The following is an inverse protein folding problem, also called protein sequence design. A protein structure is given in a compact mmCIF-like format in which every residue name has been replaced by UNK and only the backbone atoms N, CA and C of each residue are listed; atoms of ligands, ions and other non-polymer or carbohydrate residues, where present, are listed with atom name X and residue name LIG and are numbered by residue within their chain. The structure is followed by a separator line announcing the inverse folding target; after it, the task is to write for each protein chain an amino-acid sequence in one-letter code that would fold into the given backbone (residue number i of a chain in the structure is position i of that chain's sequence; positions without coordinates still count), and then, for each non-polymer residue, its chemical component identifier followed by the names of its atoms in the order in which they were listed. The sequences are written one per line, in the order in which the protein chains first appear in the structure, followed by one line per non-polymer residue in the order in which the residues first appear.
data_IF_810733347607
#
_entry.id   IF_810733347607
#
_cell.length_a   1.000
_cell.length_b   1.000
_cell.length_c   1.000
_cell.angle_alpha   90.00
_cell.angle_beta   90.00
_cell.angle_gamma   90.00
#
_symmetry.space_group_name_H-M   'P 1'
#
loop_
_entity.id
_entity.type
_entity.pdbx_description
1 polymer ?
#
# COMPACT_ATOMS: atom_id res chain seq x y z
N UNK A 1 45.87 -4.49 -4.42
CA UNK A 1 44.13 -3.15 -5.12
C UNK A 1 43.28 -3.14 -5.01
N UNK A 2 42.38 -2.19 -4.44
CA UNK A 2 41.05 -2.56 -4.11
C UNK A 2 39.97 -2.69 -5.18
N UNK A 3 39.58 -3.66 -4.75
CA UNK A 3 38.37 -4.59 -5.69
C UNK A 3 36.58 -3.28 -5.36
N UNK A 4 37.62 -2.60 -5.74
CA UNK A 4 36.13 -1.19 -4.93
C UNK A 4 35.64 -0.93 -6.94
N UNK A 5 33.97 -1.19 -6.74
CA UNK A 5 33.45 -0.81 -7.73
C UNK A 5 33.19 0.84 -8.11
N UNK A 6 33.66 1.27 -9.03
CA UNK A 6 33.15 2.58 -9.90
C UNK A 6 31.71 2.47 -9.67
N UNK A 7 31.32 3.90 -9.55
CA UNK A 7 29.58 4.10 -10.40
C UNK A 7 29.15 3.47 -11.41
N UNK A 8 29.90 3.75 -12.33
CA UNK A 8 30.28 3.34 -13.64
C UNK A 8 29.90 1.56 -13.97
N UNK A 9 29.98 1.29 -13.02
CA UNK A 9 29.81 -0.12 -13.05
C UNK A 9 28.61 -0.38 -12.48
N UNK A 10 27.85 -0.24 -11.77
CA UNK A 10 26.76 -0.29 -11.20
C UNK A 10 25.31 -0.08 -13.09
N UNK A 11 24.70 -1.59 -13.20
CA UNK A 11 23.80 -1.20 -14.05
C UNK A 11 22.69 -0.47 -15.02
N UNK A 12 22.24 0.35 -13.28
CA UNK A 12 21.14 1.71 -13.22
C UNK A 12 22.02 2.34 -12.79
N UNK A 13 23.42 2.95 -13.03
CA UNK A 13 23.64 4.44 -12.50
C UNK A 13 23.33 5.23 -13.93
N UNK A 14 22.96 6.38 -13.28
CA UNK A 14 22.88 7.40 -14.29
C UNK A 14 21.86 7.22 -15.64
N UNK A 15 20.44 6.89 -15.36
CA UNK A 15 19.88 6.41 -16.12
C UNK A 15 19.94 5.58 -17.27
N UNK A 16 20.92 4.53 -16.76
CA UNK A 16 21.45 3.32 -18.09
C UNK A 16 20.59 2.15 -17.78
N UNK A 17 19.14 2.74 -16.83
CA UNK A 17 18.67 1.19 -16.80
C UNK A 17 17.72 0.75 -18.33
N UNK A 18 17.13 -0.16 -18.32
CA UNK A 18 16.37 -0.34 -19.13
C UNK A 18 15.10 0.01 -19.36
N UNK A 19 14.20 0.25 -20.17
CA UNK A 19 13.25 0.99 -20.49
C UNK A 19 12.08 -0.02 -20.07
N UNK A 20 12.42 -1.63 -20.15
CA UNK A 20 11.92 -2.61 -19.40
C UNK A 20 11.76 -2.45 -18.21
N UNK A 21 13.21 -2.75 -17.49
CA UNK A 21 13.32 -2.29 -16.13
C UNK A 21 12.46 -1.45 -15.22
N UNK A 22 12.76 -0.47 -15.75
CA UNK A 22 11.90 1.18 -15.87
C UNK A 22 10.19 1.00 -15.31
N UNK A 23 9.90 0.13 -16.69
CA UNK A 23 8.45 -0.09 -16.94
C UNK A 23 7.97 -1.11 -15.65
N UNK A 24 8.59 -2.26 -15.39
CA UNK A 24 8.51 -3.12 -14.63
C UNK A 24 8.24 -2.49 -13.23
N UNK A 25 9.38 -1.59 -13.00
CA UNK A 25 9.05 -1.38 -11.78
C UNK A 25 7.82 -0.28 -11.48
N UNK A 26 7.51 0.42 -12.24
CA UNK A 26 6.57 1.62 -12.41
C UNK A 26 5.01 0.55 -11.96
N UNK A 27 4.99 -0.81 -13.00
CA UNK A 27 3.67 -1.12 -12.69
C UNK A 27 3.87 -1.75 -11.47
N UNK A 28 5.12 -2.35 -10.76
CA UNK A 28 5.11 -2.94 -9.31
C UNK A 28 4.66 -2.24 -8.56
N UNK A 29 4.68 -0.30 -8.43
CA UNK A 29 4.98 0.58 -7.66
C UNK A 29 3.53 0.83 -7.80
N UNK A 30 2.55 1.16 -9.14
CA UNK A 30 1.71 1.01 -9.14
C UNK A 30 0.38 -0.18 -8.52
N UNK A 31 0.83 -1.28 -9.09
CA UNK A 31 0.06 -2.34 -8.10
C UNK A 31 0.37 -2.58 -7.05
N UNK A 32 1.41 -2.12 -6.00
CA UNK A 32 1.29 -1.94 -4.39
C UNK A 32 0.40 -0.76 -3.65
N UNK A 33 -0.06 0.37 -5.00
CA UNK A 33 -0.52 1.17 -4.43
C UNK A 33 -2.15 1.16 -4.62
N UNK A 34 -2.57 0.49 -6.06
CA UNK A 34 -3.54 0.09 -5.88
C UNK A 34 -4.08 -1.13 -5.19
N UNK A 35 -3.12 -2.14 -4.63
CA UNK A 35 -3.50 -3.16 -3.70
C UNK A 35 -3.82 -2.55 -2.25
N UNK A 36 -3.22 -1.62 -2.38
CA UNK A 36 -3.26 -0.52 -0.61
C UNK A 36 -4.73 0.40 -0.81
N UNK A 37 -4.89 0.81 -1.48
CA UNK A 37 -6.11 1.14 -1.84
C UNK A 37 -7.42 0.77 -1.61
N UNK A 38 -7.46 -0.79 -2.34
CA UNK A 38 -8.32 -1.43 -2.02
C UNK A 38 -8.32 -2.33 -0.26
N UNK A 39 -7.27 -2.67 0.03
CA UNK A 39 -7.03 -2.86 1.69
C UNK A 39 -7.64 -1.82 2.04
N UNK A 40 -7.24 -0.37 2.39
CA UNK A 40 -7.78 0.77 2.91
C UNK A 40 -9.30 0.59 3.31
N UNK A 41 -9.80 0.58 1.45
CA UNK A 41 -11.33 0.66 1.61
C UNK A 41 -12.15 0.05 2.11
N UNK A 42 -12.07 -1.78 1.55
CA UNK A 42 -12.43 -2.75 2.44
C UNK A 42 -12.44 -2.57 4.30
N UNK A 43 -11.03 -2.08 5.08
CA UNK A 43 -11.26 -1.79 6.11
C UNK A 43 -11.67 -0.62 6.50
N UNK A 44 -12.26 0.70 5.93
CA UNK A 44 -12.98 2.10 6.42
C UNK A 44 -14.27 1.29 6.29
N UNK A 45 -14.98 0.87 5.32
CA UNK A 45 -15.91 0.56 4.53
C UNK A 45 -16.79 -0.76 5.13
N UNK A 46 -16.28 -1.89 5.63
CA UNK A 46 -16.38 -3.48 5.71
C UNK A 46 -16.34 -3.73 6.85
N UNK A 47 -15.37 -2.61 8.12
CA UNK A 47 -15.19 -4.03 9.21
C UNK A 47 -15.53 -3.00 10.23
N UNK A 48 -16.19 -2.11 10.14
CA UNK A 48 -17.64 -0.94 11.18
C UNK A 48 -18.81 -2.31 11.63
N UNK A 49 -17.98 -2.82 13.09
CA UNK A 49 -18.94 -3.73 13.84
C UNK A 49 -20.02 -2.62 14.19
N UNK A 50 -21.18 -2.67 14.54
CA UNK A 50 -22.53 -2.00 15.19
C UNK A 50 -21.87 -1.79 16.55
N UNK A 51 -21.58 -0.38 16.67
CA UNK A 51 -21.66 0.10 18.15
C UNK A 51 -22.55 0.17 18.82
N UNK A 52 -23.85 -0.31 18.30
CA UNK A 52 -24.91 -0.02 19.34
C UNK A 52 -25.09 -0.77 20.94
N UNK A 53 -25.02 -0.44 21.91
CA UNK A 53 -25.38 -0.76 23.07
C UNK A 53 -26.73 -0.91 23.48
N UNK A 54 -27.17 -2.29 23.19
CA UNK A 54 -29.01 -2.03 24.18
C UNK A 54 -29.72 -3.38 22.85
N UNK A 55 -30.41 -3.47 23.90
CA UNK A 55 -31.75 -4.75 23.29
C UNK A 55 -32.80 -3.69 22.48
N UNK A 56 -33.57 -4.21 22.17
CA UNK A 56 -34.93 -4.14 21.37
C UNK A 56 -36.05 -3.81 23.00
N UNK A 57 -35.95 -4.22 23.93
CA UNK A 57 -36.53 -4.29 25.29
C UNK A 57 -36.02 -2.88 25.59
N UNK A 58 -34.69 -3.27 25.79
CA UNK A 58 -33.70 -1.60 26.65
C UNK A 58 -32.75 -1.18 25.91
N UNK A 59 -33.60 0.00 25.10
CA UNK A 59 -32.84 0.61 24.23
C UNK A 59 -31.30 1.19 24.52
N UNK A 60 -30.46 1.45 23.55
CA UNK A 60 -29.48 1.44 23.75
C UNK A 60 -28.53 2.99 23.51
N UNK A 61 -27.84 3.14 24.01
CA UNK A 61 -26.48 4.41 22.91
C UNK A 61 -25.78 3.87 21.82
N UNK A 62 -25.87 4.47 20.93
CA UNK A 62 -24.80 4.50 19.85
C UNK A 62 -23.94 5.60 20.12
N UNK A 63 -22.56 4.70 20.32
CA UNK A 63 -21.41 5.37 20.79
C UNK A 63 -20.74 5.58 19.23
N UNK A 64 -20.76 5.28 18.27
CA UNK A 64 -20.20 6.08 16.89
C UNK A 64 -21.10 7.12 16.67
N UNK A 65 -19.96 8.53 16.81
CA UNK A 65 -20.20 9.72 16.56
C UNK A 65 -19.63 10.12 15.17
#
# INVERSE_FOLDING_TARGET
MSTEPSLNQIDDYNDNESPEKRKLIKLIVIGMVVAGVIFATIKYNFNTVSDYVGTPKNPGINTAR
#
